data_IF_396151412946
#
_entry.id   IF_396151412946
#
_cell.length_a   1.000
_cell.length_b   1.000
_cell.length_c   1.000
_cell.angle_alpha   90.00
_cell.angle_beta   90.00
_cell.angle_gamma   90.00
#
_symmetry.space_group_name_H-M   'P 1'
#
loop_
_entity.id
_entity.type
_entity.pdbx_description
1 polymer ?
#
# COMPACT_ATOMS: atom_id res chain seq x y z
N UNK A 1 -15.95 -4.77 9.64
CA UNK A 1 -14.64 -5.05 9.19
C UNK A 1 -13.45 -4.72 10.31
N UNK A 2 -13.16 -6.29 10.59
CA UNK A 2 -12.08 -6.42 11.20
C UNK A 2 -11.10 -6.74 10.53
N UNK A 3 -9.88 -6.46 11.07
CA UNK A 3 -8.55 -6.05 10.52
C UNK A 3 -8.14 -7.14 10.27
N UNK A 4 -7.53 -7.65 9.63
CA UNK A 4 -7.39 -9.31 9.39
C UNK A 4 -5.83 -9.47 9.77
N UNK A 5 -5.57 -10.23 10.38
CA UNK A 5 -4.29 -10.50 11.05
C UNK A 5 -3.54 -11.63 10.82
N UNK A 6 -2.43 -11.59 10.66
CA UNK A 6 -1.22 -12.86 9.71
C UNK A 6 -1.05 -13.77 11.13
N UNK A 7 -1.67 -14.93 10.85
CA UNK A 7 -1.83 -16.55 12.16
C UNK A 7 -0.47 -17.01 11.70
N UNK A 8 0.67 -16.93 12.41
CA UNK A 8 2.16 -17.44 12.23
C UNK A 8 2.80 -17.62 13.81
N UNK A 9 3.45 -19.09 13.67
CA UNK A 9 4.12 -19.29 14.42
C UNK A 9 6.00 -17.99 14.74
N UNK A 10 5.57 -17.16 15.00
CA UNK A 10 6.50 -16.04 14.94
C UNK A 10 7.40 -16.46 16.32
N UNK A 11 8.90 -16.67 16.41
CA UNK A 11 9.94 -16.96 16.86
C UNK A 11 10.08 -16.01 18.33
N UNK A 12 9.24 -14.92 18.61
CA UNK A 12 9.56 -14.17 19.48
C UNK A 12 8.34 -14.22 20.17
N UNK A 13 7.17 -14.83 19.77
CA UNK A 13 5.73 -14.90 19.95
C UNK A 13 4.93 -13.89 20.17
N UNK A 14 4.71 -12.96 19.17
CA UNK A 14 4.40 -11.76 18.67
C UNK A 14 4.27 -11.60 17.13
N UNK A 15 3.27 -11.18 16.92
CA UNK A 15 2.41 -10.24 15.48
C UNK A 15 2.85 -9.71 15.57
N UNK A 16 3.29 -8.70 14.72
CA UNK A 16 3.72 -7.24 14.73
C UNK A 16 2.66 -6.63 14.12
N UNK A 17 2.17 -5.38 14.50
CA UNK A 17 1.13 -5.10 13.74
C UNK A 17 1.34 -4.15 12.55
N UNK A 18 2.55 -3.68 12.17
CA UNK A 18 2.83 -4.08 11.30
C UNK A 18 3.15 -4.47 10.17
N UNK A 19 2.72 -5.67 10.40
CA UNK A 19 2.39 -6.70 9.06
C UNK A 19 1.39 -6.85 8.44
N UNK A 20 1.27 -5.99 7.14
CA UNK A 20 -0.11 -5.26 6.65
C UNK A 20 -0.37 -6.47 5.44
N UNK A 21 -1.31 -6.53 5.07
CA UNK A 21 -2.17 -7.41 3.80
C UNK A 21 -1.78 -6.56 3.12
N UNK A 22 -1.23 -6.27 1.78
CA UNK A 22 -1.77 -5.82 0.77
C UNK A 22 -2.75 -6.71 -0.43
N UNK A 23 -4.24 -5.97 -0.66
CA UNK A 23 -4.91 -7.46 -1.81
C UNK A 23 -5.55 -6.39 -2.46
N UNK A 24 -5.16 -6.57 -3.77
CA UNK A 24 -5.91 -6.03 -4.68
C UNK A 24 -6.04 -7.19 -6.14
N UNK A 25 -7.40 -7.18 -6.38
CA UNK A 25 -8.07 -8.12 -7.23
C UNK A 25 -9.13 -6.99 -7.77
N UNK A 26 -10.07 -7.60 -9.00
CA UNK A 26 -11.09 -7.15 -9.62
C UNK A 26 -12.20 -6.69 -8.62
N UNK A 27 -12.16 -7.51 -7.90
CA UNK A 27 -13.57 -6.56 -6.46
C UNK A 27 -13.01 -6.41 -5.43
N UNK A 28 -11.81 -6.61 -5.48
CA UNK A 28 -11.00 -5.71 -3.75
C UNK A 28 -9.71 -4.69 -4.09
N UNK A 29 -9.93 -3.39 -3.27
CA UNK A 29 -9.04 -2.48 -3.73
C UNK A 29 -8.82 -2.11 -1.86
N UNK A 30 -7.36 -1.74 -2.48
CA UNK A 30 -6.55 -1.72 -0.90
C UNK A 30 -6.40 0.25 -0.65
N UNK A 31 -6.74 0.64 0.80
CA UNK A 31 -6.76 2.00 0.82
C UNK A 31 -5.20 1.70 2.17
N UNK A 32 -4.81 2.83 1.78
CA UNK A 32 -3.85 3.17 2.68
C UNK A 32 -3.66 4.80 3.27
N UNK A 33 -3.23 4.88 3.83
CA UNK A 33 -3.17 6.57 4.61
C UNK A 33 -0.98 6.56 5.12
N UNK A 34 -0.87 7.67 4.74
CA UNK A 34 0.31 8.20 4.77
C UNK A 34 0.33 9.37 5.74
N UNK A 35 0.91 9.20 6.73
CA UNK A 35 1.55 10.58 7.32
C UNK A 35 2.86 11.28 7.10
N UNK A 36 2.83 12.56 6.46
CA UNK A 36 4.18 13.15 6.42
C UNK A 36 4.87 13.51 7.45
N UNK A 37 5.70 13.40 7.58
CA UNK A 37 6.63 13.69 9.02
C UNK A 37 7.60 14.47 8.56
N UNK A 38 8.43 14.49 7.68
CA UNK A 38 9.79 15.00 7.50
C UNK A 38 9.38 16.60 7.04
N UNK A 39 9.79 17.96 7.38
CA UNK A 39 9.60 18.95 7.32
C UNK A 39 10.36 19.56 6.22
N UNK A 40 9.92 20.38 5.12
CA UNK A 40 10.97 20.40 4.10
C UNK A 40 11.31 19.34 2.68
N UNK A 41 10.65 18.40 3.36
CA UNK A 41 10.46 17.24 2.31
C UNK A 41 8.91 16.58 1.58
N UNK A 42 9.03 17.66 1.04
CA UNK A 42 7.23 17.93 0.11
C UNK A 42 7.40 17.43 -0.77
N UNK A 43 8.55 16.33 -1.60
CA UNK A 43 8.31 16.10 -2.49
C UNK A 43 8.53 14.22 -2.57
N UNK A 44 7.06 13.89 -2.84
CA UNK A 44 7.06 12.35 -2.43
C UNK A 44 7.07 11.31 -3.69
N UNK A 45 7.37 10.28 -3.23
CA UNK A 45 7.09 8.86 -4.30
C UNK A 45 6.49 7.86 -3.63
N UNK A 46 5.84 7.31 -4.32
CA UNK A 46 4.92 6.05 -3.89
C UNK A 46 5.25 4.74 -4.59
N UNK A 47 6.38 4.05 -3.66
CA UNK A 47 7.17 3.00 -3.99
C UNK A 47 6.26 1.36 -3.64
N UNK A 48 5.90 0.73 -4.51
CA UNK A 48 5.52 -0.80 -4.23
C UNK A 48 7.02 -1.91 -4.53
N UNK A 49 7.28 -2.26 -3.54
CA UNK A 49 8.46 -2.84 -3.73
C UNK A 49 7.71 -4.80 -3.27
N UNK A 50 8.11 -5.45 -4.24
CA UNK A 50 7.71 -6.77 -4.26
C UNK A 50 8.29 -7.71 -3.64
N UNK A 51 7.55 -7.97 -1.82
CA UNK A 51 8.50 -9.03 -1.16
C UNK A 51 8.71 -9.97 -1.50
N UNK A 52 10.35 -10.76 -1.64
CA UNK A 52 11.14 -11.63 -2.01
C UNK A 52 11.03 -12.46 -0.02
N UNK A 53 10.69 -13.90 -0.82
CA UNK A 53 10.82 -14.89 0.56
C UNK A 53 12.48 -15.10 1.06
N UNK A 54 12.23 -14.78 2.37
CA UNK A 54 13.39 -15.05 2.96
C UNK A 54 13.49 -16.01 4.23
N UNK A 55 14.48 -16.56 4.40
CA UNK A 55 14.93 -18.04 5.65
C UNK A 55 14.02 -17.06 6.92
N UNK A 56 13.46 -16.23 7.08
CA UNK A 56 12.67 -15.58 8.41
C UNK A 56 11.42 -14.76 7.56
N UNK A 57 11.06 -14.79 6.82
CA UNK A 57 9.20 -14.18 6.05
C UNK A 57 8.90 -14.56 4.95
N UNK A 58 8.02 -15.26 5.03
CA UNK A 58 7.03 -15.70 3.45
C UNK A 58 6.58 -14.56 3.34
N UNK A 59 6.27 -13.77 2.24
CA UNK A 59 5.28 -12.50 2.08
C UNK A 59 4.06 -13.26 1.73
N UNK A 60 4.10 -14.65 1.55
CA UNK A 60 3.00 -15.07 0.55
C UNK A 60 2.74 -14.00 -0.99
N UNK A 61 3.08 -13.74 -1.75
CA UNK A 61 3.15 -13.31 -3.00
C UNK A 61 2.33 -14.75 -3.86
N UNK A 62 1.01 -13.76 -4.25
CA UNK A 62 0.71 -14.37 -5.30
C UNK A 62 0.41 -12.58 -6.06
N UNK A 63 1.28 -12.94 -7.66
CA UNK A 63 0.70 -12.00 -8.85
C UNK A 63 0.49 -12.44 -9.69
N UNK A 64 -0.24 -11.85 -10.28
CA UNK A 64 -0.16 -12.30 -12.34
C UNK A 64 0.36 -11.22 -12.61
N UNK A 65 1.42 -11.62 -13.59
CA UNK A 65 2.21 -10.88 -14.56
C UNK A 65 1.81 -9.47 -15.39
N UNK A 66 0.51 -9.85 -15.57
CA UNK A 66 0.24 -9.02 -16.17
C UNK A 66 -0.57 -7.72 -15.46
N UNK A 67 -0.66 -7.75 -14.38
CA UNK A 67 -1.46 -7.11 -13.66
C UNK A 67 -1.23 -5.61 -13.82
N UNK A 68 -2.14 -5.11 -13.88
CA UNK A 68 -1.75 -3.04 -14.02
C UNK A 68 -2.74 -2.36 -12.62
N UNK A 69 -2.00 -1.72 -11.97
CA UNK A 69 -2.98 -1.22 -10.75
C UNK A 69 -2.93 0.08 -11.02
N UNK A 70 -3.81 1.14 -10.80
CA UNK A 70 -4.21 2.04 -11.11
C UNK A 70 -4.35 2.51 -9.20
N UNK A 71 -3.67 3.34 -8.99
CA UNK A 71 -2.71 4.55 -7.84
C UNK A 71 -3.89 5.44 -8.07
N UNK A 72 -4.75 6.03 -7.07
CA UNK A 72 -5.62 6.73 -6.41
C UNK A 72 -5.53 7.58 -5.52
N UNK A 73 -5.48 9.10 -5.79
CA UNK A 73 -5.71 9.46 -4.82
C UNK A 73 -6.84 9.79 -4.23
N UNK A 74 -7.16 9.87 -2.49
CA UNK A 74 -8.17 9.60 -2.42
C UNK A 74 -9.06 11.37 -1.68
N UNK A 75 -10.16 11.60 -1.92
CA UNK A 75 -10.43 13.07 -0.66
C UNK A 75 -10.57 12.67 0.31
N UNK A 76 -9.40 12.46 1.00
CA UNK A 76 -9.69 12.28 2.82
C UNK A 76 -9.00 13.43 3.53
N UNK A 77 -9.48 14.01 3.70
CA UNK A 77 -8.47 15.70 4.91
C UNK A 77 -8.51 15.42 6.07
N UNK A 78 -8.31 14.01 6.72
CA UNK A 78 -8.12 13.55 8.01
C UNK A 78 -7.56 12.50 8.46
N UNK A 79 -7.77 11.75 9.44
CA UNK A 79 -7.19 10.51 9.86
C UNK A 79 -8.20 9.48 9.35
N UNK A 80 -7.89 8.64 8.67
CA UNK A 80 -8.91 7.11 8.76
C UNK A 80 -9.03 6.32 9.99
N UNK A 81 -9.73 6.05 10.86
CA UNK A 81 -9.35 5.74 12.41
C UNK A 81 -10.77 4.78 12.14
N UNK A 82 -10.71 3.23 12.57
CA UNK A 82 -11.72 2.39 12.98
C UNK A 82 -12.15 2.90 14.36
N UNK A 83 -11.69 3.77 15.25
CA UNK A 83 -12.56 4.71 16.40
C UNK A 83 -13.83 5.52 15.63
N UNK A 84 -13.56 5.87 14.45
CA UNK A 84 -14.34 6.72 14.22
C UNK A 84 -15.76 6.34 13.20
N UNK A 85 -16.24 6.04 13.30
CA UNK A 85 -17.65 5.78 12.28
C UNK A 85 -18.06 6.49 10.74
N UNK A 86 -17.59 7.79 11.26
CA UNK A 86 -17.83 8.89 9.97
C UNK A 86 -16.64 8.67 9.09
N UNK A 87 -15.32 8.06 9.41
CA UNK A 87 -14.09 7.98 8.63
C UNK A 87 -14.05 6.89 7.96
N UNK A 88 -14.47 5.50 8.79
CA UNK A 88 -14.14 4.02 8.44
C UNK A 88 -15.68 3.36 7.24
N UNK A 89 -16.40 3.85 7.66
CA UNK A 89 -17.44 3.42 7.07
C UNK A 89 -17.48 3.52 5.75
N UNK A 90 -16.93 3.78 4.82
CA UNK A 90 -17.15 3.65 3.55
C UNK A 90 -15.80 4.46 3.36
N UNK A 91 -15.08 4.24 1.88
CA UNK A 91 -13.12 4.49 1.32
C UNK A 91 -13.95 6.13 1.06
N UNK A 92 -13.09 6.76 1.11
CA UNK A 92 -13.23 8.52 0.74
C UNK A 92 -13.45 7.72 -1.03
N UNK A 93 -13.40 9.41 -1.53
CA UNK A 93 -14.02 9.38 -2.97
C UNK A 93 -12.72 9.62 -4.09
N UNK A 94 -12.99 8.89 -5.19
CA UNK A 94 -11.59 8.99 -5.80
C UNK A 94 -10.85 10.57 -6.38
N UNK A 95 -10.26 11.03 -6.15
CA UNK A 95 -9.63 12.70 -6.60
C UNK A 95 -9.15 12.68 -7.74
N UNK A 96 -8.21 11.93 -7.75
CA UNK A 96 -7.39 12.11 -9.07
C UNK A 96 -6.13 10.51 -9.21
N UNK A 97 -5.93 10.33 -10.41
CA UNK A 97 -5.11 9.09 -10.60
C UNK A 97 -4.07 9.70 -10.42
N UNK A 98 -2.93 9.00 -9.43
CA UNK A 98 -2.03 9.71 -9.02
C UNK A 98 -0.61 8.56 -10.44
N UNK A 99 -1.37 7.36 -11.02
CA UNK A 99 -0.34 6.66 -11.78
C UNK A 99 -0.97 5.37 -11.92
N UNK A 100 -0.38 4.83 -12.71
CA UNK A 100 -0.99 3.26 -13.57
C UNK A 100 0.30 2.43 -13.09
N UNK A 101 0.65 1.19 -12.36
CA UNK A 101 1.84 1.00 -12.11
C UNK A 101 1.87 -0.70 -12.97
N UNK A 102 2.27 -1.23 -13.57
CA UNK A 102 2.38 -2.35 -14.35
C UNK A 102 3.48 -3.27 -13.98
N UNK A 103 2.97 -4.20 -12.98
CA UNK A 103 3.67 -5.73 -12.20
C UNK A 103 4.04 -6.40 -13.79
N UNK A 104 5.68 -6.66 -13.70
CA UNK A 104 6.24 -7.19 -14.77
C UNK A 104 6.98 -7.98 -13.96
N UNK A 105 7.71 -9.12 -14.09
CA UNK A 105 9.25 -9.53 -13.92
C UNK A 105 9.51 -9.44 -12.52
N UNK A 106 8.76 -8.92 -11.10
CA UNK A 106 9.20 -9.16 -9.79
C UNK A 106 9.63 -7.52 -9.65
N UNK A 107 9.28 -6.56 -10.73
CA UNK A 107 10.41 -5.41 -10.39
C UNK A 107 9.81 -4.72 -9.16
N UNK A 108 10.62 -3.77 -8.35
CA UNK A 108 9.80 -2.74 -8.31
C UNK A 108 9.51 -1.47 -8.96
N UNK A 109 7.99 -1.38 -8.23
CA UNK A 109 7.64 -0.15 -9.54
C UNK A 109 7.01 1.50 -8.39
N UNK A 110 7.52 2.66 -9.07
CA UNK A 110 7.07 3.53 -8.53
C UNK A 110 6.32 4.65 -9.22
N UNK A 111 5.66 5.33 -8.49
CA UNK A 111 4.75 6.57 -9.22
C UNK A 111 5.56 7.67 -9.34
N UNK A 112 4.99 8.86 -10.36
CA UNK A 112 5.79 10.27 -10.81
C UNK A 112 5.70 10.40 -9.18
N UNK A 113 6.35 11.74 -9.06
CA UNK A 113 6.52 12.50 -7.67
C UNK A 113 5.49 13.48 -7.47
N UNK A 114 5.02 13.19 -6.58
CA UNK A 114 3.93 14.43 -5.90
C UNK A 114 4.01 15.31 -5.14
N UNK A 115 3.79 16.34 -4.83
CA UNK A 115 3.30 17.10 -3.35
C UNK A 115 2.88 16.44 -2.44
N UNK A 116 3.54 16.69 -1.22
CA UNK A 116 3.05 16.09 0.16
C UNK A 116 3.67 17.09 1.36
N UNK A 117 2.35 17.76 1.42
CA UNK A 117 2.50 18.86 2.71
C UNK A 117 2.87 17.93 3.76
N UNK A 118 4.21 18.69 4.42
CA UNK A 118 4.62 18.04 5.78
C UNK A 118 3.38 18.72 7.45
N UNK A 119 3.44 17.43 7.86
CA UNK A 119 2.28 17.25 9.10
C UNK A 119 0.90 16.63 8.58
N UNK A 120 0.61 16.35 7.34
CA UNK A 120 -0.75 16.09 6.48
C UNK A 120 -0.72 15.00 6.28
N UNK A 121 -1.97 14.02 5.88
CA UNK A 121 -2.23 12.96 5.39
C UNK A 121 -2.31 12.82 3.44
N UNK A 122 -1.53 11.78 2.74
CA UNK A 122 -1.70 11.03 1.53
C UNK A 122 -2.69 9.78 1.63
N UNK A 123 -3.57 9.77 1.74
CA UNK A 123 -4.60 8.84 1.59
C UNK A 123 -4.88 8.50 0.00
N UNK A 124 -4.15 6.75 -0.34
CA UNK A 124 -4.11 6.69 -1.60
C UNK A 124 -5.14 5.00 -1.62
N UNK A 125 -5.89 4.36 -3.17
CA UNK A 125 -6.29 3.58 -2.93
C UNK A 125 -5.48 2.53 -4.35
N UNK A 126 -5.22 1.33 -3.86
CA UNK A 126 -4.72 0.99 -5.13
C UNK A 126 -5.88 -0.16 -5.55
N UNK A 127 -5.93 -0.21 -6.84
CA UNK A 127 -7.24 -0.56 -7.69
C UNK A 127 -6.85 -1.39 -9.02
N UNK A 128 -6.77 -2.19 -8.92
CA UNK A 128 -6.72 -2.88 -10.91
C UNK A 128 -7.20 -2.39 -11.84
N UNK A 129 -6.48 -2.06 -13.06
CA UNK A 129 -7.00 -1.14 -13.72
C UNK A 129 -8.59 -1.87 -14.53
N UNK A 130 -9.55 -1.13 -14.82
CA UNK A 130 -10.66 -1.02 -15.37
C UNK A 130 -10.35 -1.91 -16.40
N UNK A 131 -9.50 -1.81 -17.68
CA UNK A 131 -9.14 -2.53 -18.68
C UNK A 131 -8.60 -4.44 -18.39
N UNK A 132 -8.12 -4.36 -17.29
CA UNK A 132 -7.73 -5.53 -16.85
C UNK A 132 -8.38 -6.97 -16.86
N UNK A 133 -8.75 -7.90 -17.21
CA UNK A 133 -9.34 -9.24 -16.95
C UNK A 133 -8.77 -10.18 -15.46
N UNK A 134 -7.57 -10.38 -16.02
CA UNK A 134 -6.89 -10.50 -14.66
C UNK A 134 -5.92 -9.93 -13.87
N UNK A 135 -6.29 -9.64 -12.89
CA UNK A 135 -5.71 -8.68 -12.29
C UNK A 135 -5.45 -9.26 -10.57
N UNK A 136 -4.43 -9.63 -10.00
CA UNK A 136 -3.81 -10.00 -8.56
C UNK A 136 -3.17 -9.26 -8.01
N UNK A 137 -2.92 -8.72 -6.72
CA UNK A 137 -1.61 -8.28 -6.20
C UNK A 137 -1.89 -8.54 -4.66
N UNK A 138 -1.62 -9.62 -4.55
CA UNK A 138 -1.72 -10.04 -2.77
C UNK A 138 -0.55 -10.64 -2.54
N UNK A 139 0.09 -9.70 -1.25
CA UNK A 139 1.16 -9.87 -0.82
C UNK A 139 1.23 -9.64 0.59
N UNK A 140 1.99 -10.44 1.53
CA UNK A 140 1.91 -9.17 3.03
C UNK A 140 3.22 -8.57 2.96
N UNK A 141 3.19 -7.70 3.54
CA UNK A 141 4.62 -6.76 3.92
C UNK A 141 4.72 -6.99 5.53
N UNK A 142 6.16 -6.72 6.18
CA UNK A 142 6.56 -6.15 6.53
C UNK A 142 7.74 -5.63 6.95
N UNK A 143 7.75 -4.36 7.65
CA UNK A 143 8.70 -3.10 7.85
C UNK A 143 10.01 -3.81 8.15
N UNK A 144 10.69 -4.43 8.81
CA UNK A 144 11.51 -5.15 9.79
C UNK A 144 12.35 -5.97 8.40
N UNK A 145 11.93 -6.92 7.55
CA UNK A 145 12.31 -7.22 6.62
C UNK A 145 13.72 -6.37 5.64
N UNK A 146 15.06 -6.97 5.83
CA UNK A 146 15.40 -6.45 4.98
C UNK A 146 15.89 -6.92 3.91
N UNK A 147 16.05 -6.31 2.23
CA UNK A 147 15.77 -5.16 1.83
C UNK A 147 14.36 -4.55 2.69
N UNK A 148 14.16 -3.55 2.69
CA UNK A 148 12.71 -2.97 2.71
C UNK A 148 11.66 -3.44 1.16
N UNK A 149 10.99 -4.36 1.54
CA UNK A 149 10.00 -4.85 0.95
C UNK A 149 8.03 -4.10 1.45
N UNK A 150 7.37 -3.81 0.16
CA UNK A 150 6.28 -3.68 0.61
C UNK A 150 5.62 -2.33 -0.10
N UNK A 151 4.49 -1.57 0.33
CA UNK A 151 3.95 -0.23 -0.13
C UNK A 151 4.79 1.10 0.77
N UNK A 152 5.25 1.91 0.37
CA UNK A 152 5.51 2.88 1.23
C UNK A 152 5.86 4.27 0.39
N UNK A 153 6.31 5.47 1.17
CA UNK A 153 6.26 7.02 0.49
C UNK A 153 7.57 7.39 0.92
N UNK A 154 8.27 7.54 -0.26
CA UNK A 154 9.90 8.09 -0.03
C UNK A 154 9.76 9.34 -0.29
N UNK A 155 10.17 10.24 1.14
CA UNK A 155 10.01 12.06 0.91
C UNK A 155 11.04 12.19 0.64
N UNK A 156 11.86 13.21 -0.30
CA UNK A 156 12.49 14.34 -0.85
C UNK A 156 12.11 15.62 -0.61
N UNK A 157 13.50 16.59 -0.50
CA UNK A 157 13.80 18.03 -0.47
C UNK A 157 13.41 18.92 -1.18
#
# INVERSE_FOLDING_TARGET
MSEETKEWYSFEGTVYPDDRHIIVSREVSTIMQFRHMDFKMEHCILKIALPQETETFNPMLKLHESSKVDVWMLDARGELSPRDSKTWKRAPDRRTRLTTLSFSGGENVTSQEFWCTSGEFTTVELACALTEQECEVDFWQNARVVPRAGVYIIQNS
#
